data_IF_236973462902
#
_entry.id   IF_236973462902
#
_cell.length_a   1.000
_cell.length_b   1.000
_cell.length_c   1.000
_cell.angle_alpha   90.00
_cell.angle_beta   90.00
_cell.angle_gamma   90.00
#
_symmetry.space_group_name_H-M   'P 1'
#
loop_
_entity.id
_entity.type
_entity.pdbx_description
1 polymer ?
#
# COMPACT_ATOMS: atom_id res chain seq x y z
N UNK A 1 -18.05 5.27 -24.13
CA UNK A 1 -18.92 5.75 -22.98
C UNK A 1 -18.23 6.75 -22.47
N UNK A 2 -18.60 8.47 -22.16
CA UNK A 2 -18.29 9.56 -21.42
C UNK A 2 -18.51 8.29 -19.78
N UNK A 3 -19.50 8.05 -19.36
CA UNK A 3 -18.80 7.15 -17.87
C UNK A 3 -17.89 6.86 -17.53
N UNK A 4 -17.63 5.82 -18.18
CA UNK A 4 -16.48 4.67 -18.01
C UNK A 4 -15.25 5.69 -17.68
N UNK A 5 -15.28 6.71 -18.58
CA UNK A 5 -13.83 7.49 -18.33
C UNK A 5 -14.04 8.00 -17.03
N UNK A 6 -15.10 8.94 -16.82
CA UNK A 6 -15.34 9.29 -15.48
C UNK A 6 -14.68 8.72 -14.89
N UNK A 7 -15.97 7.50 -14.37
CA UNK A 7 -15.42 6.41 -13.78
C UNK A 7 -13.81 5.76 -13.25
N UNK A 8 -12.75 5.91 -14.08
CA UNK A 8 -11.25 5.55 -14.75
C UNK A 8 -10.69 6.74 -13.80
N UNK A 9 -11.37 7.89 -14.35
CA UNK A 9 -10.23 8.75 -13.68
C UNK A 9 -10.46 8.92 -11.98
N UNK A 10 -11.85 9.22 -11.89
CA UNK A 10 -12.18 9.37 -10.11
C UNK A 10 -11.80 8.42 -9.53
N UNK A 11 -12.11 7.37 -9.89
CA UNK A 11 -11.48 5.54 -8.95
C UNK A 11 -10.08 5.71 -8.75
N UNK A 12 -9.30 6.09 -10.14
CA UNK A 12 -7.93 6.23 -9.98
C UNK A 12 -7.30 7.22 -8.70
N UNK A 13 -8.22 8.60 -9.52
CA UNK A 13 -7.57 9.77 -8.62
C UNK A 13 -8.21 9.31 -6.94
N UNK A 14 -9.11 8.76 -6.29
CA UNK A 14 -9.36 8.28 -5.04
C UNK A 14 -8.51 7.33 -4.48
N UNK A 15 -8.19 6.30 -5.20
CA UNK A 15 -6.55 5.30 -4.84
C UNK A 15 -5.31 6.20 -4.54
N UNK A 16 -5.26 7.75 -5.61
CA UNK A 16 -3.88 8.03 -5.99
C UNK A 16 -4.04 8.93 -4.45
N UNK A 17 -5.43 9.69 -3.99
CA UNK A 17 -5.50 10.45 -2.92
C UNK A 17 -5.36 9.93 -1.50
N UNK A 18 -5.54 8.49 -1.26
CA UNK A 18 -5.84 7.41 -0.53
C UNK A 18 -4.14 7.54 -0.11
N UNK A 19 -3.49 6.98 -1.08
CA UNK A 19 -2.27 6.28 -0.90
C UNK A 19 -0.96 8.02 -0.46
N UNK A 20 -1.59 8.50 -0.69
CA UNK A 20 -0.80 10.28 -0.49
C UNK A 20 -0.50 10.30 1.03
N UNK A 21 -2.29 10.18 1.51
CA UNK A 21 -2.39 10.34 3.09
C UNK A 21 -2.11 9.25 3.89
N UNK A 22 -1.85 8.01 3.45
CA UNK A 22 -1.07 6.90 3.95
C UNK A 22 0.41 7.39 3.45
N UNK A 23 1.40 7.75 3.05
CA UNK A 23 2.75 8.32 2.70
C UNK A 23 2.40 9.41 3.72
N UNK A 24 1.41 10.54 3.33
CA UNK A 24 2.12 11.49 4.49
C UNK A 24 1.96 11.02 6.15
N UNK A 25 0.89 9.93 6.23
CA UNK A 25 0.77 9.82 7.58
C UNK A 25 2.09 8.92 7.91
N UNK A 26 2.63 8.19 6.44
CA UNK A 26 4.33 7.66 7.20
C UNK A 26 5.22 8.33 7.49
N UNK A 27 5.19 9.16 6.96
CA UNK A 27 6.65 10.49 7.06
C UNK A 27 6.00 11.61 8.22
N UNK A 28 4.87 12.03 8.82
CA UNK A 28 4.51 12.84 9.62
C UNK A 28 4.33 12.33 11.04
N UNK A 29 3.87 10.77 11.39
CA UNK A 29 4.48 9.42 12.52
C UNK A 29 5.38 8.36 11.85
N UNK A 30 6.24 9.25 11.73
CA UNK A 30 7.14 8.14 11.39
C UNK A 30 7.47 7.33 12.44
N UNK A 31 7.81 7.35 13.23
CA UNK A 31 8.70 6.57 14.33
C UNK A 31 7.06 5.32 14.83
N UNK A 32 5.72 5.82 14.77
CA UNK A 32 4.96 4.98 15.28
C UNK A 32 4.82 3.83 14.09
N UNK A 33 4.84 3.87 12.48
CA UNK A 33 4.80 3.19 12.02
C UNK A 33 5.70 2.25 11.04
N UNK A 34 7.55 2.98 12.01
CA UNK A 34 8.47 2.41 11.78
C UNK A 34 8.07 1.13 12.94
N UNK A 35 7.60 1.57 13.97
CA UNK A 35 7.73 0.50 15.14
C UNK A 35 6.93 -0.83 14.61
N UNK A 36 5.69 -0.77 14.32
CA UNK A 36 4.25 -1.95 13.40
C UNK A 36 6.12 -2.66 12.82
N UNK A 37 6.61 -1.76 11.31
CA UNK A 37 7.30 -2.64 10.79
C UNK A 37 8.25 -3.39 11.02
N UNK A 38 8.89 -2.97 12.68
CA UNK A 38 10.13 -3.27 13.02
C UNK A 38 9.15 -4.82 13.68
N UNK A 39 8.10 -4.98 14.32
CA UNK A 39 7.34 -5.62 14.93
C UNK A 39 7.06 -6.79 14.07
N UNK A 40 6.94 -6.60 13.17
CA UNK A 40 6.47 -7.75 12.14
C UNK A 40 7.50 -8.50 11.71
N UNK A 41 8.72 -7.85 11.30
CA UNK A 41 9.90 -8.24 10.50
C UNK A 41 10.42 -8.88 12.10
N UNK A 42 10.78 -8.55 13.05
CA UNK A 42 11.39 -9.10 14.48
C UNK A 42 10.65 -10.60 15.03
N UNK A 43 9.25 -10.13 14.19
CA UNK A 43 8.24 -11.47 15.20
C UNK A 43 7.99 -11.39 16.24
N UNK A 44 8.76 -10.76 17.20
CA UNK A 44 8.71 -10.76 18.31
C UNK A 44 7.51 -11.32 19.08
N UNK A 45 6.10 -10.48 18.31
CA UNK A 45 4.63 -11.05 18.90
C UNK A 45 4.20 -11.93 18.39
N UNK A 46 4.89 -12.43 17.73
CA UNK A 46 4.52 -14.00 16.88
C UNK A 46 4.43 -15.27 18.45
N UNK A 47 3.59 -15.80 18.70
CA UNK A 47 3.27 -16.74 19.62
C UNK A 47 4.45 -17.51 19.61
N UNK A 48 5.14 -17.93 21.09
CA UNK A 48 6.06 -18.88 20.90
C UNK A 48 6.21 -20.35 20.78
N UNK A 49 4.77 -20.87 20.29
CA UNK A 49 4.45 -21.70 20.19
C UNK A 49 4.30 -22.03 18.59
N UNK A 50 4.66 -21.17 17.86
CA UNK A 50 4.93 -20.98 16.32
C UNK A 50 6.16 -21.08 16.37
N UNK A 51 6.16 -21.94 14.85
CA UNK A 51 7.47 -22.56 14.36
C UNK A 51 7.94 -22.04 13.37
N UNK A 52 7.55 -20.85 12.89
CA UNK A 52 8.10 -19.84 12.30
C UNK A 52 9.38 -19.06 12.53
N UNK A 53 9.20 -18.75 13.81
CA UNK A 53 10.67 -17.71 14.10
C UNK A 53 11.40 -17.68 13.69
N UNK A 54 11.95 -18.48 12.61
CA UNK A 54 13.40 -18.81 12.15
C UNK A 54 13.52 -17.90 10.53
N UNK A 55 12.02 -17.07 10.41
CA UNK A 55 11.61 -16.48 9.17
C UNK A 55 11.92 -14.91 9.53
N UNK A 56 12.44 -14.83 11.31
CA UNK A 56 12.20 -13.00 11.30
C UNK A 56 14.02 -12.76 10.81
N UNK A 57 13.76 -11.24 10.78
CA UNK A 57 14.76 -10.57 10.54
C UNK A 57 15.51 -9.24 11.54
N UNK A 58 16.35 -9.68 12.47
CA UNK A 58 16.77 -8.81 13.35
C UNK A 58 17.77 -7.74 13.26
N UNK A 59 17.76 -7.47 12.01
CA UNK A 59 18.53 -6.42 11.94
C UNK A 59 17.93 -4.54 11.79
N UNK A 60 18.78 -3.80 12.75
CA UNK A 60 17.88 -2.43 12.39
C UNK A 60 17.96 -1.62 11.11
N UNK A 61 19.02 -2.13 10.42
CA UNK A 61 19.08 -1.20 8.94
C UNK A 61 18.46 -2.04 8.03
N UNK A 62 17.91 -3.18 8.13
CA UNK A 62 17.05 -4.04 6.96
C UNK A 62 15.38 -3.08 7.65
N UNK A 63 15.36 -3.13 8.63
CA UNK A 63 14.19 -2.48 9.22
C UNK A 63 13.94 -0.79 8.42
N UNK A 64 14.95 -0.11 8.62
CA UNK A 64 14.82 1.18 8.02
C UNK A 64 14.75 1.25 6.24
N UNK A 65 15.42 0.44 5.89
CA UNK A 65 15.58 0.14 4.30
C UNK A 65 14.40 -0.26 4.18
N UNK A 66 13.48 -1.45 4.91
CA UNK A 66 12.18 -2.20 4.43
C UNK A 66 11.09 -0.96 4.36
N UNK A 67 11.02 0.00 5.45
CA UNK A 67 10.12 1.11 5.77
C UNK A 67 10.22 2.31 4.74
N UNK A 68 11.50 2.69 4.46
CA UNK A 68 12.17 3.82 3.10
C UNK A 68 11.34 3.13 2.04
N UNK A 69 11.69 1.67 1.74
CA UNK A 69 11.29 1.00 0.57
C UNK A 69 9.29 1.05 0.84
N UNK A 70 9.05 0.84 1.77
CA UNK A 70 7.42 0.84 1.72
C UNK A 70 6.68 2.49 1.48
N UNK A 71 7.72 3.29 1.84
CA UNK A 71 7.15 5.16 1.87
C UNK A 71 7.58 5.98 -0.02
N UNK A 72 8.99 5.06 -0.05
CA UNK A 72 9.24 5.34 -1.62
C UNK A 72 7.96 4.79 -2.70
N UNK A 73 8.10 3.72 -2.41
CA UNK A 73 6.74 3.10 -3.11
C UNK A 73 5.20 4.03 -3.15
N UNK A 74 4.74 4.29 -1.49
CA UNK A 74 3.23 4.66 -1.58
C UNK A 74 3.48 6.39 -2.03
N UNK A 75 4.56 6.86 -2.50
CA UNK A 75 5.01 8.12 -2.82
C UNK A 75 4.51 8.08 -4.12
N UNK A 76 5.47 6.71 -4.87
CA UNK A 76 5.59 6.43 -6.32
C UNK A 76 3.84 6.31 -6.90
N UNK A 77 3.29 5.09 -5.87
CA UNK A 77 1.78 4.82 -5.99
C UNK A 77 0.97 6.16 -6.50
N UNK A 78 0.97 6.93 -5.50
CA UNK A 78 0.53 7.89 -5.14
C UNK A 78 0.15 9.12 -6.35
N UNK A 79 1.55 9.37 -7.03
CA UNK A 79 1.93 10.11 -7.86
C UNK A 79 1.51 9.92 -9.26
N UNK A 80 2.05 8.60 -10.09
CA UNK A 80 1.72 7.62 -11.06
C UNK A 80 0.38 7.63 -10.54
N UNK A 81 -0.84 7.33 -9.35
CA UNK A 81 -2.42 7.32 -9.97
C UNK A 81 -2.92 8.95 -9.96
N UNK A 82 -2.37 10.28 -9.43
CA UNK A 82 -2.81 11.38 -9.62
C UNK A 82 -2.50 12.06 -10.74
N UNK A 83 -0.98 11.51 -11.44
CA UNK A 83 -0.81 12.07 -12.67
C UNK A 83 -1.03 11.34 -13.52
N UNK A 84 -1.79 10.11 -13.47
CA UNK A 84 -2.61 9.46 -14.45
C UNK A 84 -4.03 9.91 -14.49
N UNK A 85 -5.01 10.59 -13.70
CA UNK A 85 -5.97 11.00 -13.44
C UNK A 85 -5.66 12.44 -14.16
N UNK A 86 -4.78 12.71 -13.99
CA UNK A 86 -5.22 14.53 -14.61
C UNK A 86 -4.89 14.21 -16.25
N UNK A 87 -3.95 13.06 -15.92
CA UNK A 87 -3.63 12.80 -17.77
C UNK A 87 -4.87 12.52 -18.50
N UNK A 88 -5.54 11.50 -17.81
CA UNK A 88 -6.80 10.93 -18.51
C UNK A 88 -7.76 12.05 -18.55
N UNK A 89 -7.67 13.03 -17.70
CA UNK A 89 -9.17 14.18 -17.33
C UNK A 89 -8.83 14.83 -18.73
N UNK A 90 -7.66 15.53 -18.82
CA UNK A 90 -7.13 16.27 -19.74
C UNK A 90 -7.69 15.82 -20.96
N UNK A 91 -8.15 14.31 -21.52
CA UNK A 91 -8.06 13.48 -22.47
C UNK A 91 -9.75 12.84 -22.40
N UNK A 92 -10.51 13.40 -21.74
CA UNK A 92 -11.91 12.58 -21.11
C UNK A 92 -12.50 13.03 -22.45
N UNK A 93 -12.90 13.94 -23.50
CA UNK A 93 -13.32 14.18 -24.55
C UNK A 93 -12.71 13.56 -25.42
N UNK A 94 -11.41 13.31 -25.88
CA UNK A 94 -10.83 12.76 -26.82
C UNK A 94 -11.36 11.80 -27.44
N UNK A 95 -10.69 11.93 -28.67
CA UNK A 95 -10.18 10.00 -29.81
C UNK A 95 -10.21 9.10 -28.33
N UNK A 96 -10.78 8.11 -28.96
CA UNK A 96 -10.32 6.59 -27.87
C UNK A 96 -9.06 6.32 -27.98
N UNK A 97 -8.21 7.05 -28.81
CA UNK A 97 -6.51 6.07 -29.10
C UNK A 97 -5.99 7.18 -27.60
N UNK A 98 -6.01 8.38 -27.74
CA UNK A 98 -5.83 9.38 -26.74
C UNK A 98 -5.72 8.93 -25.66
N UNK A 99 -7.20 9.12 -25.21
CA UNK A 99 -7.57 8.27 -23.83
C UNK A 99 -6.67 6.71 -23.52
N UNK A 100 -6.52 5.65 -24.42
CA UNK A 100 -5.93 4.92 -24.30
C UNK A 100 -4.34 4.90 -23.81
N UNK A 101 -3.76 6.12 -24.36
CA UNK A 101 -2.38 6.47 -24.09
C UNK A 101 -2.49 7.08 -22.77
N UNK A 102 -3.40 7.82 -21.92
CA UNK A 102 -3.11 8.64 -20.86
C UNK A 102 -3.21 7.55 -20.05
N UNK A 103 -3.61 6.72 -19.88
CA UNK A 103 -3.93 5.45 -18.48
C UNK A 103 -2.73 4.92 -18.14
N UNK A 104 -2.00 5.09 -19.14
CA UNK A 104 -0.33 4.16 -18.75
C UNK A 104 -0.06 4.40 -17.79
N UNK A 105 0.12 5.69 -17.13
CA UNK A 105 0.44 5.86 -15.66
C UNK A 105 -0.46 5.76 -14.59
N UNK A 106 -1.87 5.94 -14.78
CA UNK A 106 -2.65 5.10 -14.08
C UNK A 106 -2.17 3.71 -13.46
N UNK A 107 -2.44 2.81 -14.59
CA UNK A 107 -2.08 1.39 -14.56
C UNK A 107 -0.75 1.03 -13.93
N UNK A 108 -0.12 1.62 -14.16
CA UNK A 108 1.08 1.68 -13.32
C UNK A 108 1.31 1.53 -11.81
N UNK A 109 0.88 3.44 -11.53
CA UNK A 109 0.39 3.29 -10.16
C UNK A 109 -0.37 2.21 -9.59
N UNK A 110 -1.58 2.14 -10.13
CA UNK A 110 -2.57 0.56 -9.55
C UNK A 110 -2.01 -0.50 -9.42
N UNK A 111 -1.07 -1.21 -10.77
CA UNK A 111 -0.11 -2.43 -10.77
C UNK A 111 0.83 -2.08 -9.25
N UNK A 112 1.42 -0.84 -9.12
CA UNK A 112 2.69 -0.53 -7.85
C UNK A 112 1.85 -0.92 -6.69
N UNK A 113 0.73 -0.36 -6.57
CA UNK A 113 -0.13 -0.05 -5.23
C UNK A 113 -0.71 -1.38 -4.93
N UNK A 114 -1.31 -2.33 -6.00
CA UNK A 114 -1.38 -3.58 -5.71
C UNK A 114 -0.68 -4.50 -5.37
N UNK A 115 0.90 -4.61 -5.94
CA UNK A 115 2.15 -5.46 -5.46
C UNK A 115 2.29 -4.76 -4.02
N UNK A 116 2.52 -3.33 -3.90
CA UNK A 116 2.55 -3.06 -2.31
C UNK A 116 1.58 -3.51 -1.27
N UNK A 117 0.47 -3.61 -1.80
CA UNK A 117 -0.54 -3.80 -0.43
C UNK A 117 -0.74 -5.64 -0.53
N UNK A 118 -1.37 -6.07 -1.72
CA UNK A 118 -1.52 -7.27 -1.97
C UNK A 118 0.16 -8.03 -1.64
N UNK A 119 0.79 -7.95 -2.38
CA UNK A 119 2.30 -8.74 -2.52
C UNK A 119 2.99 -8.28 -1.15
N UNK A 120 3.32 -7.31 -0.82
CA UNK A 120 4.04 -6.30 0.70
C UNK A 120 3.31 -6.92 1.80
N UNK A 121 2.42 -6.36 2.06
CA UNK A 121 1.89 -6.55 3.31
C UNK A 121 0.65 -7.45 3.47
N UNK A 122 0.12 -8.39 2.46
CA UNK A 122 -0.51 -9.86 2.74
C UNK A 122 0.26 -10.83 2.71
N UNK A 123 0.96 -11.02 1.65
CA UNK A 123 1.75 -12.03 1.33
C UNK A 123 2.80 -12.39 2.00
N UNK A 124 3.37 -11.16 1.82
CA UNK A 124 4.81 -10.73 3.22
C UNK A 124 4.34 -10.82 4.54
N UNK A 125 4.56 -9.51 4.91
CA UNK A 125 3.47 -9.33 6.01
C UNK A 125 2.69 -10.14 6.80
N UNK A 126 1.46 -10.36 5.96
CA UNK A 126 0.46 -11.85 6.99
C UNK A 126 1.04 -13.06 6.82
N UNK A 127 1.13 -13.47 5.29
CA UNK A 127 1.63 -14.75 5.59
C UNK A 127 3.32 -15.58 5.66
N UNK A 128 4.04 -14.59 5.02
CA UNK A 128 5.69 -15.16 5.60
C UNK A 128 5.91 -14.94 6.79
N UNK A 129 5.60 -13.36 7.39
CA UNK A 129 5.49 -13.31 9.09
C UNK A 129 5.07 -13.41 10.04
N UNK A 130 4.02 -13.78 9.37
CA UNK A 130 2.33 -14.25 10.01
C UNK A 130 1.82 -12.90 11.23
N UNK A 131 1.83 -11.89 10.48
CA UNK A 131 1.54 -10.97 11.18
C UNK A 131 0.24 -10.50 11.83
N UNK A 132 -0.77 -11.82 10.77
CA UNK A 132 -2.07 -12.08 11.71
C UNK A 132 -2.17 -12.53 13.12
N UNK A 133 -0.93 -13.40 13.42
CA UNK A 133 -1.08 -13.86 14.69
C UNK A 133 -0.37 -13.55 15.91
N UNK A 134 0.39 -11.96 15.53
CA UNK A 134 0.93 -10.86 16.50
C UNK A 134 -0.36 -10.49 17.76
N UNK A 135 0.12 -10.46 18.90
CA UNK A 135 -0.87 -10.49 19.81
C UNK A 135 -2.04 -8.76 19.90
N UNK A 136 -1.40 -8.20 19.34
CA UNK A 136 -2.14 -6.65 19.02
C UNK A 136 -2.47 -6.73 17.36
N UNK A 137 -2.80 -7.52 16.34
CA UNK A 137 -3.26 -7.48 15.16
C UNK A 137 -4.71 -7.70 15.34
N UNK A 138 -5.41 -7.98 16.22
CA UNK A 138 -7.04 -8.17 16.27
C UNK A 138 -7.17 -6.83 16.78
N UNK A 139 -6.86 -6.23 16.77
CA UNK A 139 -7.54 -4.58 16.91
C UNK A 139 -8.04 -4.13 15.48
N UNK A 140 -7.69 -4.55 14.35
CA UNK A 140 -8.27 -4.64 12.82
C UNK A 140 -9.68 -5.71 13.10
N UNK A 141 -9.36 -7.13 13.80
CA UNK A 141 -11.02 -7.53 13.94
C UNK A 141 -12.11 -6.73 14.78
N UNK A 142 -11.47 -5.89 15.75
CA UNK A 142 -12.41 -5.30 16.82
C UNK A 142 -13.64 -4.36 16.32
N UNK A 143 -13.33 -3.82 15.43
CA UNK A 143 -14.70 -3.09 14.23
C UNK A 143 -15.30 -3.42 13.65
N UNK A 144 -15.12 -5.07 13.83
CA UNK A 144 -16.42 -5.53 13.14
C UNK A 144 -17.25 -7.05 13.57
N UNK A 145 -16.45 -6.94 14.91
CA UNK A 145 -16.61 -7.91 16.36
C UNK A 145 -18.43 -7.14 16.80
N UNK A 146 -19.14 -5.80 16.49
CA UNK A 146 -20.28 -5.52 17.23
C UNK A 146 -20.88 -5.03 16.21
N UNK A 147 -21.66 -5.95 16.20
CA UNK A 147 -22.76 -6.12 15.65
C UNK A 147 -23.92 -7.42 16.89
#
# INVERSE_FOLDING_TARGET
MLAIRLAKIFCTAAIGFDVALVAFGNLSDYWTNFGFVTEVLDMDDVPASSRIHWRAITAPLLDHASYILIIGTEIAVAALCLGGAVAMARQVWAKAPLFQSAKNKAVAGLTLGFLLYEGGFVAVGGEWFGMWQARDFDAVQSASARS
#
